data_IF_418391967956
#
_entry.id   IF_418391967956
#
_cell.length_a   1.000
_cell.length_b   1.000
_cell.length_c   1.000
_cell.angle_alpha   90.00
_cell.angle_beta   90.00
_cell.angle_gamma   90.00
#
_symmetry.space_group_name_H-M   'P 1'
#
loop_
_entity.id
_entity.type
_entity.pdbx_description
1 polymer ?
#
# COMPACT_ATOMS: atom_id res chain seq x y z
N UNK A 1 1.27 -16.73 -5.25
CA UNK A 1 1.39 -15.37 -5.53
C UNK A 1 1.43 -14.73 -4.29
N UNK A 2 2.15 -15.25 -2.81
CA UNK A 2 1.98 -14.99 -2.01
C UNK A 2 3.24 -14.05 -1.16
N UNK A 3 2.89 -12.79 -1.86
CA UNK A 3 2.89 -11.20 -0.86
C UNK A 3 3.49 -11.58 0.69
N UNK A 4 4.69 -11.30 1.47
CA UNK A 4 5.04 -11.91 2.49
C UNK A 4 3.66 -11.96 3.07
N UNK A 5 3.30 -12.90 3.88
CA UNK A 5 2.30 -13.80 4.46
C UNK A 5 1.70 -12.53 5.72
N UNK A 6 0.86 -11.97 4.67
CA UNK A 6 0.30 -10.69 6.15
C UNK A 6 -0.12 -11.50 7.05
N UNK A 7 -0.06 -12.63 6.84
CA UNK A 7 -0.90 -13.74 8.17
C UNK A 7 0.27 -13.67 9.16
N UNK A 8 1.50 -13.94 8.51
CA UNK A 8 2.72 -13.99 9.74
C UNK A 8 3.49 -12.68 10.44
N UNK A 9 3.05 -11.74 10.14
CA UNK A 9 3.11 -10.12 10.48
C UNK A 9 2.07 -9.59 11.00
N UNK A 10 1.29 -10.00 10.75
CA UNK A 10 -0.66 -9.88 11.23
C UNK A 10 -0.68 -10.82 12.52
N UNK A 11 -0.12 -11.78 12.37
CA UNK A 11 0.72 -12.76 14.21
C UNK A 11 1.41 -11.52 15.14
N UNK A 12 2.71 -10.86 14.37
CA UNK A 12 3.48 -10.13 15.31
C UNK A 12 2.36 -8.52 15.59
N UNK A 13 2.02 -8.14 14.87
CA UNK A 13 0.97 -6.93 15.19
C UNK A 13 0.63 -7.02 16.57
N UNK A 14 -0.11 -7.88 17.03
CA UNK A 14 -0.31 -8.11 18.59
C UNK A 14 0.44 -7.90 19.54
N UNK A 15 1.90 -8.42 19.23
CA UNK A 15 3.08 -8.26 20.09
C UNK A 15 3.58 -6.98 19.86
N UNK A 16 3.18 -6.17 18.67
CA UNK A 16 3.21 -4.71 18.74
C UNK A 16 3.13 -3.81 19.67
N UNK A 17 1.86 -4.31 20.20
CA UNK A 17 0.93 -3.61 21.08
C UNK A 17 1.45 -3.64 22.63
N UNK A 18 2.74 -4.48 23.14
CA UNK A 18 3.25 -4.58 23.94
C UNK A 18 4.63 -3.74 23.66
N UNK A 19 4.51 -3.46 22.33
CA UNK A 19 6.15 -2.38 22.30
C UNK A 19 6.12 -0.79 23.05
N UNK A 20 5.11 -0.59 23.43
CA UNK A 20 4.74 0.74 24.38
C UNK A 20 5.43 0.70 25.85
N UNK A 21 5.07 -0.49 26.09
CA UNK A 21 5.48 -1.14 27.53
C UNK A 21 7.18 -1.23 27.74
N UNK A 22 7.30 -1.42 26.86
CA UNK A 22 9.22 -1.81 27.19
C UNK A 22 10.00 -0.27 27.57
N UNK A 23 9.90 0.62 26.46
CA UNK A 23 10.52 2.16 27.08
C UNK A 23 9.66 2.13 28.89
N UNK A 24 8.67 2.11 28.92
CA UNK A 24 8.01 2.14 30.30
C UNK A 24 8.88 1.28 31.66
N UNK A 25 9.21 0.04 30.91
CA UNK A 25 9.59 -0.86 31.72
C UNK A 25 10.94 -0.25 32.27
N UNK A 26 11.94 -0.02 30.94
CA UNK A 26 13.57 0.74 30.73
C UNK A 26 13.54 1.70 31.61
N UNK A 27 12.24 2.55 32.03
CA UNK A 27 12.67 3.88 32.42
C UNK A 27 12.45 3.28 34.24
N UNK A 28 11.27 2.35 34.75
CA UNK A 28 11.58 1.99 35.99
C UNK A 28 12.76 1.58 36.54
N UNK A 29 14.22 1.09 35.71
CA UNK A 29 15.03 0.33 36.33
C UNK A 29 15.71 1.57 37.30
N UNK A 30 16.78 0.64 38.18
CA UNK A 30 17.61 1.40 38.80
C UNK A 30 18.40 3.09 38.52
N UNK A 31 19.12 3.64 38.98
CA UNK A 31 19.72 5.05 38.26
C UNK A 31 21.01 3.84 37.73
N UNK A 32 21.71 3.32 38.80
CA UNK A 32 22.72 2.70 38.72
C UNK A 32 23.05 1.82 37.23
N UNK A 33 22.25 1.60 37.02
CA UNK A 33 21.86 0.27 35.77
C UNK A 33 21.64 0.70 34.68
N UNK A 34 21.63 2.44 34.75
CA UNK A 34 21.29 3.03 33.15
C UNK A 34 22.35 3.27 32.96
N UNK A 35 23.48 3.95 33.57
CA UNK A 35 24.73 4.41 32.67
C UNK A 35 25.10 3.41 32.32
N UNK A 36 24.70 2.02 32.52
CA UNK A 36 25.85 0.63 32.34
C UNK A 36 25.29 0.06 30.30
N UNK A 37 27.05 0.01 29.70
CA UNK A 37 27.03 0.16 28.40
C UNK A 37 26.08 -0.69 27.57
N UNK A 38 25.43 -1.52 28.50
CA UNK A 38 24.36 -2.89 28.08
C UNK A 38 23.11 -2.34 28.09
N UNK A 39 22.78 -1.56 29.05
CA UNK A 39 21.79 -0.92 29.20
C UNK A 39 21.43 0.45 28.32
N UNK A 40 22.36 0.82 27.53
CA UNK A 40 22.23 2.05 26.89
C UNK A 40 21.85 1.38 25.15
N UNK A 41 22.48 -0.09 25.09
CA UNK A 41 22.72 -0.67 23.79
C UNK A 41 21.33 -1.40 24.07
N UNK A 42 20.47 -2.00 24.87
CA UNK A 42 18.87 -2.20 25.31
C UNK A 42 18.34 -1.12 24.60
N UNK A 43 17.90 0.00 25.48
CA UNK A 43 17.81 0.74 25.33
C UNK A 43 17.90 1.44 23.44
N UNK A 44 18.69 1.49 23.17
CA UNK A 44 18.48 1.68 21.63
C UNK A 44 17.56 0.93 20.75
N UNK A 45 18.13 -0.63 21.05
CA UNK A 45 17.37 -1.41 20.19
C UNK A 45 15.97 -1.56 20.41
N UNK A 46 15.51 -1.33 22.02
CA UNK A 46 13.93 -1.14 21.96
C UNK A 46 13.92 -0.11 20.98
N UNK A 47 14.50 1.48 21.13
CA UNK A 47 14.11 2.55 20.41
C UNK A 47 14.16 2.27 18.80
N UNK A 48 14.65 1.99 17.94
CA UNK A 48 15.34 1.51 16.84
C UNK A 48 14.04 0.43 16.62
N UNK A 49 13.29 -0.68 16.94
CA UNK A 49 12.84 -2.16 17.23
C UNK A 49 11.30 -0.92 16.84
N UNK A 50 11.14 0.01 17.68
CA UNK A 50 9.58 0.90 17.95
C UNK A 50 9.90 1.75 16.79
N UNK A 51 10.76 2.06 16.07
CA UNK A 51 10.56 2.68 15.15
C UNK A 51 10.76 2.00 13.61
N UNK A 52 11.57 0.67 13.50
CA UNK A 52 10.94 0.05 12.40
C UNK A 52 9.63 -0.41 11.92
N UNK A 53 8.75 -0.28 13.67
CA UNK A 53 7.82 -1.03 13.38
C UNK A 53 6.63 -0.75 12.51
N UNK A 54 6.25 0.29 12.42
CA UNK A 54 5.22 1.36 11.45
C UNK A 54 5.62 0.95 10.16
N UNK A 55 7.13 0.95 10.17
CA UNK A 55 7.55 0.94 8.71
C UNK A 55 6.86 -0.42 8.12
N UNK A 56 7.28 -1.77 8.75
CA UNK A 56 7.38 -3.28 8.85
C UNK A 56 5.59 -3.47 7.98
N UNK A 57 4.82 -2.06 8.77
CA UNK A 57 3.48 -2.34 9.05
C UNK A 57 3.07 -2.01 7.68
N UNK A 58 3.36 -0.91 6.99
CA UNK A 58 3.54 -0.27 5.68
C UNK A 58 3.74 -1.20 4.35
N UNK A 59 5.13 -2.02 4.89
CA UNK A 59 5.49 -2.83 3.89
C UNK A 59 4.27 -4.24 3.61
N UNK A 60 4.37 -4.40 4.91
CA UNK A 60 2.52 -6.04 4.71
C UNK A 60 1.83 -5.49 4.03
N UNK A 61 1.58 -4.33 3.61
CA UNK A 61 0.38 -3.49 2.69
C UNK A 61 -0.07 -4.60 1.78
N UNK A 62 -1.50 -5.03 1.48
CA UNK A 62 -1.65 -5.69 -0.07
C UNK A 62 -1.36 -4.79 -1.54
N UNK A 63 -1.31 -3.91 -1.25
CA UNK A 63 -1.04 -3.13 -2.46
C UNK A 63 0.48 -3.02 -3.20
N UNK A 64 1.44 -3.60 -1.83
CA UNK A 64 2.68 -3.73 -2.45
C UNK A 64 2.68 -5.18 -3.20
N UNK A 65 3.63 -5.13 -4.64
CA UNK A 65 3.94 -5.56 -5.95
C UNK A 65 5.50 -5.81 -5.72
N UNK A 66 5.68 -6.87 -6.88
CA UNK A 66 6.81 -6.50 -7.24
C UNK A 66 7.78 -5.40 -7.58
N UNK A 67 7.12 -4.65 -8.08
CA UNK A 67 7.73 -3.17 -8.60
C UNK A 67 7.99 -2.38 -7.38
N UNK A 68 7.08 -2.56 -6.24
CA UNK A 68 7.56 -1.80 -5.14
C UNK A 68 8.78 -2.12 -4.43
N UNK A 69 8.65 -4.26 -3.91
CA UNK A 69 9.75 -4.85 -3.32
C UNK A 69 11.30 -4.29 -4.21
N UNK A 70 11.16 -4.71 -5.39
CA UNK A 70 12.31 -3.91 -6.43
C UNK A 70 12.63 -2.48 -5.85
N UNK A 71 12.19 -1.41 -5.72
CA UNK A 71 12.39 -0.26 -5.74
C UNK A 71 13.17 0.05 -3.81
N UNK A 72 12.34 -0.86 -3.18
CA UNK A 72 12.95 -1.06 -1.39
C UNK A 72 14.03 -1.47 -1.60
N UNK A 73 14.63 -2.56 -2.99
CA UNK A 73 15.52 -3.25 -2.66
C UNK A 73 16.96 -2.49 -3.04
N UNK A 74 16.49 -1.84 -4.10
CA UNK A 74 17.44 -0.80 -4.33
C UNK A 74 17.70 0.61 -3.64
N UNK A 75 16.76 0.96 -2.77
CA UNK A 75 17.18 1.86 -1.99
C UNK A 75 17.97 1.51 -0.73
N UNK A 76 17.40 0.04 -0.15
CA UNK A 76 18.04 -0.21 0.89
C UNK A 76 19.72 -0.96 1.06
N UNK A 77 19.60 -1.10 -0.57
CA UNK A 77 20.63 -1.63 -1.11
C UNK A 77 20.99 -3.45 -0.08
N UNK A 78 19.70 -3.98 -0.19
CA UNK A 78 19.47 -4.94 0.29
C UNK A 78 18.19 -6.00 -0.42
N UNK A 79 18.87 -7.48 -0.64
CA UNK A 79 17.97 -8.04 -1.25
C UNK A 79 16.35 -8.87 -0.80
N UNK A 80 15.22 -8.04 -1.09
CA UNK A 80 13.98 -8.54 -0.28
C UNK A 80 13.58 -9.72 -1.06
N UNK A 81 13.90 -11.05 -1.09
CA UNK A 81 13.64 -12.24 -1.63
C UNK A 81 12.00 -12.87 -1.27
N UNK A 82 11.36 -11.76 -1.29
CA UNK A 82 9.97 -11.51 -1.05
C UNK A 82 9.00 -13.03 -1.84
N UNK A 83 10.23 -13.28 -2.87
CA UNK A 83 8.89 -14.84 -3.69
C UNK A 83 9.10 -16.27 -3.09
N UNK A 84 10.50 -16.03 -2.52
CA UNK A 84 10.99 -17.39 -1.69
C UNK A 84 9.93 -17.25 -0.76
N UNK A 85 9.54 -18.72 -0.44
CA UNK A 85 8.92 -19.31 1.21
C UNK A 85 9.58 -19.29 2.43
N UNK A 86 10.90 -18.91 2.28
CA UNK A 86 11.77 -18.89 3.27
C UNK A 86 11.88 -17.76 3.92
N UNK A 87 11.12 -17.05 3.31
CA UNK A 87 11.39 -14.90 3.69
C UNK A 87 11.01 -14.69 4.71
N UNK A 88 11.71 -14.48 5.59
CA UNK A 88 11.15 -14.44 7.22
C UNK A 88 11.26 -12.99 7.64
N UNK A 89 10.46 -12.69 8.33
CA UNK A 89 10.52 -11.23 9.45
C UNK A 89 11.83 -10.87 9.65
N UNK A 90 12.32 -11.59 10.05
CA UNK A 90 14.44 -12.00 10.74
C UNK A 90 14.94 -10.96 9.01
N UNK A 91 14.64 -11.61 8.12
CA UNK A 91 15.43 -11.44 6.71
C UNK A 91 15.16 -9.61 6.57
N UNK A 92 14.05 -9.38 6.45
CA UNK A 92 13.41 -8.07 6.50
C UNK A 92 14.11 -7.63 7.56
N UNK A 93 14.10 -7.62 8.68
CA UNK A 93 14.56 -6.64 10.23
C UNK A 93 16.18 -6.66 9.99
N UNK A 94 17.05 -7.62 9.39
CA UNK A 94 18.34 -7.44 8.39
C UNK A 94 18.85 -6.28 7.80
N UNK A 95 17.45 -5.68 6.79
CA UNK A 95 17.74 -4.80 6.09
C UNK A 95 18.08 -3.10 6.90
N UNK A 96 18.74 -2.27 6.30
CA UNK A 96 18.85 -0.34 7.36
C UNK A 96 17.59 -0.05 7.15
N UNK A 97 16.56 -0.06 7.16
CA UNK A 97 15.09 0.08 7.09
C UNK A 97 15.19 1.73 7.42
N UNK A 98 15.68 1.92 8.94
CA UNK A 98 15.47 3.18 9.42
C UNK A 98 16.31 4.27 9.13
N UNK A 99 17.69 4.09 8.57
CA UNK A 99 18.48 4.65 7.57
C UNK A 99 17.56 5.01 6.61
N UNK A 100 16.94 4.41 5.52
CA UNK A 100 16.40 5.06 4.56
C UNK A 100 14.78 4.88 4.77
N UNK A 101 14.45 5.37 6.10
CA UNK A 101 13.26 5.18 6.58
C UNK A 101 12.40 6.07 5.59
N UNK A 102 12.32 7.36 5.18
CA UNK A 102 11.71 8.80 4.56
C UNK A 102 11.04 8.03 3.26
N UNK A 103 12.14 7.48 2.25
CA UNK A 103 11.98 6.74 1.02
C UNK A 103 11.04 5.54 1.45
N UNK A 104 11.34 4.76 2.25
CA UNK A 104 11.08 3.12 2.68
C UNK A 104 9.03 3.69 2.76
N UNK A 105 9.05 4.35 3.14
CA UNK A 105 7.72 5.22 3.76
C UNK A 105 7.01 6.13 2.46
N UNK A 106 7.75 6.43 1.92
CA UNK A 106 6.94 6.78 0.42
C UNK A 106 7.10 6.30 -0.93
N UNK A 107 7.75 4.71 -0.57
CA UNK A 107 7.49 3.47 -1.65
C UNK A 107 6.62 3.03 -0.91
N UNK A 108 5.91 2.47 0.32
CA UNK A 108 5.08 2.16 0.81
C UNK A 108 3.30 2.69 0.51
N UNK A 109 3.80 4.11 0.87
CA UNK A 109 2.54 4.97 0.94
C UNK A 109 1.92 5.05 -0.73
N UNK A 110 3.56 5.08 -1.71
CA UNK A 110 3.37 5.11 -3.36
C UNK A 110 2.27 3.97 -3.62
N UNK A 111 2.62 2.95 -3.36
CA UNK A 111 2.00 1.44 -3.71
C UNK A 111 0.37 1.65 -2.80
N UNK A 112 0.01 2.23 -2.21
CA UNK A 112 -1.41 2.28 -1.59
C UNK A 112 -2.23 3.47 -2.37
N UNK A 113 -1.86 4.20 -2.69
CA UNK A 113 -2.20 5.32 -3.61
C UNK A 113 -2.24 4.91 -5.17
N UNK A 114 -1.76 3.81 -5.74
CA UNK A 114 -1.42 3.33 -6.61
C UNK A 114 -2.44 2.19 -7.08
N UNK A 115 -2.98 1.96 -6.20
CA UNK A 115 -3.85 1.02 -5.71
C UNK A 115 -5.56 1.30 -5.70
N UNK A 116 -5.14 2.49 -5.22
CA UNK A 116 -6.59 3.37 -5.14
C UNK A 116 -7.35 4.01 -6.90
N UNK A 117 -6.34 4.55 -7.29
CA UNK A 117 -5.67 4.63 -8.66
C UNK A 117 -6.73 3.52 -9.21
N UNK A 118 -5.89 2.37 -9.49
CA UNK A 118 -6.07 1.19 -9.86
C UNK A 118 -7.39 0.93 -10.32
N UNK A 119 -7.90 1.08 -8.28
CA UNK A 119 -9.37 0.87 -8.73
C UNK A 119 -10.37 1.39 -9.29
N UNK A 120 -10.18 2.92 -8.92
CA UNK A 120 -10.96 4.03 -9.52
C UNK A 120 -11.03 3.77 -11.43
N UNK A 121 -9.73 3.45 -11.93
CA UNK A 121 -9.24 3.33 -13.56
C UNK A 121 -10.34 1.57 -13.59
N UNK A 122 -10.49 0.52 -12.65
CA UNK A 122 -10.98 -0.77 -13.06
C UNK A 122 -12.97 0.01 -12.97
N UNK A 123 -13.49 0.86 -12.18
CA UNK A 123 -14.87 1.25 -12.18
C UNK A 123 -14.80 1.72 -13.54
N UNK A 124 -14.25 2.83 -14.11
CA UNK A 124 -14.01 3.21 -15.49
C UNK A 124 -14.16 2.47 -16.32
N UNK A 125 -13.49 2.05 -16.56
CA UNK A 125 -13.62 0.87 -17.36
C UNK A 125 -14.89 -0.64 -17.87
N UNK A 126 -15.52 -0.65 -16.21
CA UNK A 126 -16.18 -1.29 -16.29
C UNK A 126 -17.37 -0.52 -16.41
N UNK A 127 -17.79 0.64 -16.16
CA UNK A 127 -19.14 1.64 -16.40
C UNK A 127 -19.18 1.60 -18.00
N UNK A 128 -17.76 1.77 -18.39
CA UNK A 128 -17.56 2.33 -20.53
C UNK A 128 -17.74 0.63 -20.79
N UNK A 129 -17.89 -0.48 -20.51
CA UNK A 129 -18.20 -2.42 -20.98
C UNK A 129 -19.43 -1.84 -20.85
N UNK A 130 -20.09 -2.02 -20.26
CA UNK A 130 -21.52 -1.96 -20.43
C UNK A 130 -22.40 -0.81 -20.72
N UNK A 131 -21.69 -0.16 -21.29
CA UNK A 131 -22.53 1.44 -21.97
C UNK A 131 -22.93 0.84 -23.32
N UNK A 132 -24.34 0.87 -23.82
CA UNK A 132 -24.32 0.09 -25.12
C UNK A 132 -25.79 1.21 -25.23
N UNK A 133 -25.18 1.56 -26.36
CA UNK A 133 -26.15 2.20 -27.49
C UNK A 133 -27.56 1.91 -28.04
N UNK A 134 -28.59 2.23 -28.11
CA UNK A 134 -29.87 2.19 -28.36
C UNK A 134 -30.29 2.87 -29.35
N UNK A 135 -31.17 1.39 -30.34
CA UNK A 135 -31.88 2.41 -31.57
C UNK A 135 -33.15 2.05 -31.31
N UNK A 136 -34.16 2.89 -32.90
CA UNK A 136 -35.48 3.04 -32.14
C UNK A 136 -35.86 2.97 -33.57
N UNK A 137 -36.64 2.71 -34.28
CA UNK A 137 -37.18 2.60 -35.86
C UNK A 137 -37.44 3.75 -36.75
N UNK A 138 -36.83 3.75 -37.96
CA UNK A 138 -37.12 4.42 -38.48
C UNK A 138 -38.23 4.71 -39.71
N UNK A 139 -39.13 4.58 -39.64
CA UNK A 139 -40.25 4.19 -41.00
C UNK A 139 -40.01 2.45 -40.68
N UNK A 140 -40.27 2.35 -42.23
CA UNK A 140 -40.39 1.28 -42.36
C UNK A 140 -38.84 0.47 -43.06
N UNK A 141 -37.60 1.16 -42.48
CA UNK A 141 -36.20 0.72 -42.45
C UNK A 141 -35.68 0.19 -41.61
N UNK A 142 -36.06 0.00 -40.51
CA UNK A 142 -35.56 -0.69 -39.39
C UNK A 142 -35.02 0.20 -38.70
N UNK A 143 -34.21 -0.37 -37.32
CA UNK A 143 -33.74 0.66 -36.33
C UNK A 143 -32.60 1.16 -36.35
N UNK A 144 -32.54 2.44 -37.33
CA UNK A 144 -31.80 3.22 -37.18
C UNK A 144 -31.98 4.80 -36.87
N UNK A 145 -32.58 4.66 -35.99
CA UNK A 145 -32.71 6.26 -35.62
C UNK A 145 -31.90 6.06 -33.68
N UNK A 146 -31.09 6.25 -33.41
CA UNK A 146 -30.69 6.47 -32.06
C UNK A 146 -31.55 7.08 -31.06
N UNK A 147 -32.16 6.59 -29.77
CA UNK A 147 -32.46 7.00 -28.66
C UNK A 147 -31.95 8.32 -28.22
N UNK A 148 -32.14 8.94 -27.89
CA UNK A 148 -31.86 10.57 -27.54
C UNK A 148 -31.37 10.60 -26.36
N UNK A 149 -32.35 10.11 -25.66
CA UNK A 149 -32.94 10.05 -24.05
C UNK A 149 -31.37 8.89 -23.32
N UNK A 150 -31.65 7.73 -23.84
CA UNK A 150 -30.28 6.94 -23.58
C UNK A 150 -29.27 7.05 -23.78
N UNK A 151 -28.90 7.82 -25.26
CA UNK A 151 -27.57 8.50 -25.58
C UNK A 151 -27.30 9.53 -24.68
N UNK A 152 -28.15 10.48 -24.25
CA UNK A 152 -27.77 11.45 -23.00
C UNK A 152 -27.81 11.02 -22.19
N UNK A 153 -27.94 9.85 -21.59
CA UNK A 153 -27.35 9.31 -19.85
C UNK A 153 -26.12 8.65 -20.19
N UNK A 154 -25.47 8.09 -21.37
CA UNK A 154 -24.24 7.85 -21.51
C UNK A 154 -23.51 8.75 -21.93
N UNK A 155 -23.40 9.83 -22.26
CA UNK A 155 -22.68 10.83 -22.38
C UNK A 155 -22.85 11.64 -21.18
N UNK A 156 -23.77 11.80 -20.76
CA UNK A 156 -23.14 12.05 -18.84
C UNK A 156 -22.33 11.13 -18.52
N UNK A 157 -22.76 9.76 -18.33
CA UNK A 157 -21.72 8.76 -17.45
C UNK A 157 -20.30 9.47 -18.28
N UNK A 158 -20.12 9.58 -19.56
CA UNK A 158 -18.73 9.52 -20.22
C UNK A 158 -18.06 10.62 -19.48
N UNK A 159 -18.48 11.65 -19.16
CA UNK A 159 -18.60 13.63 -18.83
C UNK A 159 -17.85 12.83 -17.66
N UNK A 160 -18.46 12.39 -16.49
CA UNK A 160 -18.23 11.78 -15.59
C UNK A 160 -17.24 11.00 -15.20
N UNK A 161 -16.74 10.30 -15.68
CA UNK A 161 -15.83 9.29 -16.26
C UNK A 161 -14.17 10.06 -16.40
N UNK A 162 -14.50 10.83 -17.09
CA UNK A 162 -13.31 11.75 -17.70
C UNK A 162 -13.10 12.61 -16.77
N UNK A 163 -14.10 13.42 -15.80
CA UNK A 163 -13.83 14.07 -14.84
C UNK A 163 -13.11 13.34 -13.66
N UNK A 164 -13.26 12.08 -13.52
CA UNK A 164 -12.74 11.19 -12.33
C UNK A 164 -11.33 11.08 -13.18
N UNK A 165 -11.03 10.98 -14.46
CA UNK A 165 -9.88 10.45 -15.06
C UNK A 165 -9.22 11.58 -14.82
N UNK A 166 -9.29 12.94 -15.43
CA UNK A 166 -8.95 14.23 -14.81
C UNK A 166 -8.46 14.07 -13.63
N UNK A 167 -9.04 14.05 -12.33
CA UNK A 167 -8.58 13.92 -11.08
C UNK A 167 -7.56 13.31 -10.66
N UNK A 168 -7.17 12.10 -11.28
CA UNK A 168 -6.22 10.94 -11.33
C UNK A 168 -5.01 11.32 -11.48
N UNK A 169 -5.19 12.43 -12.71
CA UNK A 169 -3.85 13.01 -13.97
C UNK A 169 -3.39 14.22 -12.97
N UNK A 170 -4.25 14.68 -11.96
CA UNK A 170 -3.75 15.84 -11.40
C UNK A 170 -3.12 15.60 -10.27
N UNK A 171 -3.18 14.27 -9.54
CA UNK A 171 -3.12 14.31 -8.18
C UNK A 171 -1.58 13.26 -8.19
N UNK A 172 -0.82 13.51 -8.90
CA UNK A 172 1.11 13.03 -9.76
C UNK A 172 1.36 13.58 -8.57
#
# INVERSE_FOLDING_TARGET
MYTINSDDISKVLPSLGILPFFPSRCRKLPKALKDWPAFLDLKKKIEDFSETCPLLELMTNKAMKERHWKRLSDVCHYNFDVENPAFTLRGVMEAPLLQYKDDVEDICISAVKERDIEAKLKQVRADCAVADLSFSHFKARGELLLKGTETGEIIMALEDSSMIMNGLLSNR
#
